data_IF_671382531768
#
_entry.id   IF_671382531768
#
_cell.length_a   1.000
_cell.length_b   1.000
_cell.length_c   1.000
_cell.angle_alpha   90.00
_cell.angle_beta   90.00
_cell.angle_gamma   90.00
#
_symmetry.space_group_name_H-M   'P 1'
#
loop_
_entity.id
_entity.type
_entity.pdbx_description
1 polymer ?
#
# COMPACT_ATOMS: atom_id res chain seq x y z
N UNK A 1 54.58 5.93 -0.98
CA UNK A 1 53.36 6.82 -0.51
C UNK A 1 52.59 7.08 -1.74
N UNK A 2 51.84 6.48 -2.36
CA UNK A 2 51.16 6.75 -3.34
C UNK A 2 49.85 5.59 -4.01
N UNK A 3 48.80 5.54 -2.92
CA UNK A 3 48.01 4.41 -3.68
C UNK A 3 46.43 4.84 -4.10
N UNK A 4 45.73 4.28 -5.21
CA UNK A 4 44.37 4.03 -5.10
C UNK A 4 44.29 5.16 -6.02
N UNK A 5 43.65 5.25 -7.42
CA UNK A 5 42.77 5.86 -8.17
C UNK A 5 42.37 5.03 -9.33
N UNK A 6 42.57 4.07 -9.39
CA UNK A 6 42.08 3.38 -10.55
C UNK A 6 41.13 2.01 -10.61
N UNK A 7 40.06 1.99 -9.54
CA UNK A 7 38.78 1.73 -9.06
C UNK A 7 37.70 1.89 -9.52
N UNK A 8 37.77 3.37 -9.72
CA UNK A 8 36.04 4.07 -9.90
C UNK A 8 35.91 4.33 -11.00
N UNK A 9 36.83 3.95 -12.33
CA UNK A 9 36.47 3.90 -13.61
C UNK A 9 35.61 3.20 -14.35
N UNK A 10 35.77 1.99 -13.87
CA UNK A 10 35.14 0.42 -14.36
C UNK A 10 33.97 0.61 -13.82
N UNK A 11 33.49 0.54 -12.55
CA UNK A 11 31.89 0.39 -12.14
C UNK A 11 30.92 1.55 -13.02
N UNK A 12 31.87 2.72 -13.30
CA UNK A 12 31.09 3.49 -14.16
C UNK A 12 30.92 3.21 -15.32
N UNK A 13 32.24 2.50 -16.31
CA UNK A 13 31.42 2.54 -17.73
C UNK A 13 30.78 0.96 -17.71
N UNK A 14 30.56 0.01 -16.76
CA UNK A 14 29.49 -0.87 -16.74
C UNK A 14 28.11 -0.41 -16.52
N UNK A 15 27.67 0.55 -16.01
CA UNK A 15 26.29 0.90 -15.61
C UNK A 15 25.58 2.15 -16.95
N UNK A 16 26.78 2.83 -17.33
CA UNK A 16 26.64 3.16 -19.00
C UNK A 16 25.83 2.15 -19.94
N UNK A 17 26.87 0.99 -20.01
CA UNK A 17 26.70 0.33 -20.87
C UNK A 17 25.11 -0.74 -20.88
N UNK A 18 24.67 -1.29 -19.38
CA UNK A 18 23.37 -1.32 -19.19
C UNK A 18 22.20 -0.10 -19.53
N UNK A 19 22.80 0.93 -19.17
CA UNK A 19 21.37 1.66 -19.28
C UNK A 19 21.76 1.74 -20.39
N UNK A 20 22.54 2.09 -21.83
CA UNK A 20 22.68 2.19 -22.77
C UNK A 20 22.14 0.85 -23.56
N UNK A 21 22.03 -0.24 -23.07
CA UNK A 21 21.22 -1.46 -23.78
C UNK A 21 19.57 -1.38 -23.77
N UNK A 22 19.21 -0.11 -22.65
CA UNK A 22 17.30 -0.48 -22.82
C UNK A 22 16.69 0.96 -23.57
N UNK A 23 17.86 1.90 -23.69
CA UNK A 23 17.70 3.14 -24.71
C UNK A 23 17.45 2.80 -26.09
N UNK A 24 18.07 1.35 -26.53
CA UNK A 24 18.27 1.34 -28.21
C UNK A 24 16.84 1.02 -28.42
N UNK A 25 16.18 0.45 -27.49
CA UNK A 25 14.70 0.15 -28.11
C UNK A 25 13.50 0.95 -28.51
N UNK A 26 13.83 2.44 -28.25
CA UNK A 26 12.90 3.31 -28.19
C UNK A 26 12.56 4.51 -29.01
N UNK A 27 13.90 4.36 -29.91
CA UNK A 27 14.72 5.38 -30.74
C UNK A 27 14.26 7.10 -30.95
N UNK A 28 14.20 7.67 -29.58
CA UNK A 28 14.04 8.55 -29.38
C UNK A 28 15.34 9.80 -28.81
N UNK A 29 16.48 9.76 -28.92
CA UNK A 29 17.18 10.73 -27.90
C UNK A 29 16.18 12.50 -28.06
N UNK A 30 16.20 12.43 -26.67
CA UNK A 30 15.78 14.04 -26.12
C UNK A 30 16.98 14.50 -25.14
N UNK A 31 17.05 15.63 -26.01
CA UNK A 31 18.54 16.51 -25.24
C UNK A 31 18.06 17.00 -24.11
N UNK A 32 18.45 16.68 -23.33
CA UNK A 32 18.26 17.29 -21.62
C UNK A 32 19.25 17.91 -21.08
N UNK A 33 20.31 18.19 -21.77
CA UNK A 33 21.44 19.22 -21.56
C UNK A 33 21.00 20.86 -21.88
N UNK A 34 19.85 21.18 -22.25
CA UNK A 34 19.88 22.48 -23.15
C UNK A 34 18.22 22.50 -21.57
N UNK A 35 17.79 22.16 -21.05
CA UNK A 35 16.92 22.33 -20.08
C UNK A 35 17.14 22.53 -18.41
N UNK A 36 18.14 21.86 -18.35
CA UNK A 36 18.80 22.43 -16.99
C UNK A 36 20.12 23.45 -16.97
N UNK A 37 20.30 23.86 -18.23
CA UNK A 37 21.01 25.12 -17.88
C UNK A 37 20.16 26.35 -17.48
N UNK A 38 18.93 26.55 -17.74
CA UNK A 38 17.83 27.92 -17.22
C UNK A 38 17.45 28.11 -16.22
N UNK A 39 17.46 26.81 -15.25
CA UNK A 39 16.97 26.77 -14.19
C UNK A 39 17.73 27.49 -13.04
N UNK A 40 19.18 27.18 -12.80
CA UNK A 40 20.08 27.62 -12.20
C UNK A 40 20.95 28.99 -12.56
N UNK A 41 19.90 29.79 -13.61
CA UNK A 41 20.62 31.39 -13.83
C UNK A 41 19.62 31.96 -13.29
N UNK A 42 19.03 31.17 -12.62
CA UNK A 42 17.70 32.21 -12.18
C UNK A 42 17.02 32.21 -10.66
N UNK A 43 18.25 31.60 -9.57
CA UNK A 43 18.68 31.77 -8.22
C UNK A 43 17.28 32.01 -7.61
N UNK A 44 16.08 31.24 -7.67
CA UNK A 44 15.01 31.37 -7.46
C UNK A 44 14.59 30.11 -5.98
N UNK A 45 14.84 30.36 -4.69
CA UNK A 45 13.96 29.59 -3.68
C UNK A 45 12.65 29.78 -3.32
N UNK A 46 11.65 28.99 -3.12
CA UNK A 46 10.16 28.78 -3.11
C UNK A 46 9.88 28.49 -1.70
N UNK A 47 9.10 29.35 -0.50
CA UNK A 47 8.68 29.08 0.61
C UNK A 47 7.54 28.51 0.32
N UNK A 48 7.11 27.04 1.56
CA UNK A 48 6.16 27.03 1.76
C UNK A 48 5.13 27.42 3.03
N UNK A 49 4.01 27.41 3.34
CA UNK A 49 3.76 28.33 4.43
C UNK A 49 2.54 27.11 4.29
N UNK A 50 2.10 26.94 6.09
CA UNK A 50 1.44 25.48 6.53
C UNK A 50 0.21 26.93 7.99
N UNK A 51 -1.05 26.15 7.17
CA UNK A 51 -2.29 26.86 8.16
C UNK A 51 -2.24 25.60 9.73
N UNK A 52 -2.88 26.63 10.50
CA UNK A 52 -3.06 26.29 11.46
C UNK A 52 -4.51 25.98 11.95
N UNK A 53 -5.16 24.77 12.52
CA UNK A 53 -6.64 24.60 13.00
C UNK A 53 -7.40 24.71 14.22
N UNK A 54 -8.00 25.33 13.99
CA UNK A 54 -8.99 25.69 15.38
C UNK A 54 -10.22 24.99 15.72
N UNK A 55 -9.93 24.82 17.17
CA UNK A 55 -11.17 24.21 17.77
C UNK A 55 -12.46 24.16 17.82
N UNK A 56 -13.33 23.82 17.78
CA UNK A 56 -14.98 24.09 17.61
C UNK A 56 -15.65 22.75 18.47
N UNK A 57 -16.53 23.77 19.64
CA UNK A 57 -16.96 22.70 20.81
C UNK A 57 -18.74 23.11 20.87
N UNK A 58 -19.34 22.20 20.85
CA UNK A 58 -20.57 22.34 21.31
C UNK A 58 -21.24 21.28 21.49
N UNK A 59 -22.12 21.46 23.27
CA UNK A 59 -22.68 20.37 24.27
C UNK A 59 -24.08 20.72 23.93
N UNK A 60 -25.00 19.18 24.33
CA UNK A 60 -26.20 19.71 24.04
C UNK A 60 -26.84 18.49 25.16
N UNK A 61 -27.39 18.95 26.47
CA UNK A 61 -27.99 18.11 27.16
C UNK A 61 -29.84 17.54 26.37
N UNK A 62 -30.13 16.43 27.15
CA UNK A 62 -31.35 16.19 26.93
C UNK A 62 -32.58 15.21 26.10
N UNK A 63 -32.59 14.19 26.72
CA UNK A 63 -34.60 14.06 27.28
C UNK A 63 -34.84 12.34 27.01
N UNK A 64 -35.28 11.86 28.52
CA UNK A 64 -35.85 11.13 28.61
C UNK A 64 -37.38 10.74 28.47
N UNK A 65 -37.78 9.31 27.89
CA UNK A 65 -38.95 8.95 27.18
C UNK A 65 -39.08 7.16 27.94
N UNK A 66 -39.76 7.30 28.42
CA UNK A 66 -40.18 5.84 29.18
C UNK A 66 -41.34 5.78 28.00
N UNK A 67 -41.43 4.41 27.20
CA UNK A 67 -42.66 3.75 27.03
C UNK A 67 -42.63 2.12 27.25
N UNK A 68 -43.46 2.06 28.31
CA UNK A 68 -44.32 0.64 28.31
C UNK A 68 -44.37 -0.39 27.18
N UNK A 69 -43.63 -1.90 27.62
CA UNK A 69 -44.28 -2.95 27.37
C UNK A 69 -44.61 -3.11 26.42
N UNK A 70 -44.06 -4.21 25.45
CA UNK A 70 -44.23 -5.64 24.71
C UNK A 70 -43.16 -6.32 24.76
N UNK A 71 -43.38 -7.81 25.29
CA UNK A 71 -42.25 -8.49 25.61
C UNK A 71 -42.19 -9.63 24.34
N UNK A 72 -41.19 -9.28 23.54
CA UNK A 72 -40.98 -9.82 22.45
C UNK A 72 -40.78 -11.90 22.67
N UNK A 73 -40.86 -12.21 21.77
CA UNK A 73 -40.67 -14.05 21.85
C UNK A 73 -39.70 -14.10 22.30
N UNK A 74 -38.74 -15.22 23.77
CA UNK A 74 -37.84 -15.34 23.68
C UNK A 74 -36.84 -15.67 22.28
N UNK A 75 -35.77 -15.22 22.22
CA UNK A 75 -34.71 -15.91 21.08
C UNK A 75 -34.62 -17.12 21.40
N UNK A 76 -35.46 -18.67 20.65
CA UNK A 76 -34.49 -19.36 21.01
C UNK A 76 -33.13 -19.41 20.05
N UNK A 77 -32.24 -19.95 21.11
CA UNK A 77 -30.95 -20.29 21.26
C UNK A 77 -30.46 -21.00 20.09
N UNK A 78 -30.33 -20.70 18.70
CA UNK A 78 -29.86 -21.39 17.54
C UNK A 78 -28.93 -21.74 18.18
N UNK A 79 -28.56 -23.66 17.82
CA UNK A 79 -27.28 -24.14 18.17
C UNK A 79 -26.35 -23.50 17.83
N UNK A 80 -25.18 -22.79 18.94
CA UNK A 80 -23.93 -22.02 18.88
C UNK A 80 -23.05 -23.34 18.25
N UNK A 81 -22.77 -23.18 16.83
CA UNK A 81 -22.08 -24.29 16.17
C UNK A 81 -20.67 -24.36 16.80
N UNK A 82 -20.71 -25.00 17.17
CA UNK A 82 -19.08 -25.37 18.12
C UNK A 82 -18.25 -24.41 16.63
N UNK A 83 -17.36 -23.35 16.55
CA UNK A 83 -16.71 -22.76 16.16
C UNK A 83 -15.51 -23.44 16.68
N UNK A 84 -15.17 -24.93 15.59
CA UNK A 84 -13.84 -25.55 16.20
C UNK A 84 -12.79 -24.61 15.94
N UNK A 85 -11.97 -24.10 17.24
CA UNK A 85 -11.56 -23.29 17.06
C UNK A 85 -10.37 -23.39 16.06
N UNK A 86 -10.49 -22.56 14.54
CA UNK A 86 -9.19 -22.91 14.00
C UNK A 86 -8.46 -22.30 14.30
N UNK A 87 -6.77 -22.39 14.05
CA UNK A 87 -6.12 -22.17 14.41
C UNK A 87 -5.96 -19.95 13.59
N UNK A 88 -5.57 -19.50 14.53
CA UNK A 88 -5.81 -18.42 13.43
C UNK A 88 -4.40 -17.56 13.68
N UNK A 89 -3.45 -17.11 12.56
CA UNK A 89 -2.65 -16.25 12.00
C UNK A 89 -2.99 -14.73 12.10
N UNK A 90 -2.32 -14.29 12.54
CA UNK A 90 -2.27 -12.53 12.66
C UNK A 90 -0.83 -11.85 11.50
N UNK A 91 -1.09 -10.92 10.98
CA UNK A 91 -0.19 -10.32 10.57
C UNK A 91 -0.71 -8.33 10.95
N UNK A 92 0.46 -8.07 10.92
CA UNK A 92 0.36 -7.24 11.94
C UNK A 92 0.32 -5.87 10.71
N UNK A 93 -0.34 -4.37 10.70
CA UNK A 93 -0.33 -3.36 10.18
C UNK A 93 1.36 -3.15 9.88
N UNK A 94 2.02 -3.17 11.04
CA UNK A 94 3.27 -2.72 11.14
C UNK A 94 4.37 -4.02 9.87
N UNK A 95 3.92 -5.07 9.87
CA UNK A 95 4.87 -5.78 9.38
C UNK A 95 4.30 -5.62 7.79
N UNK A 96 2.61 -6.08 7.46
CA UNK A 96 2.07 -5.11 6.05
C UNK A 96 2.89 -4.03 5.48
N UNK A 97 3.08 -2.44 6.15
CA UNK A 97 3.76 -1.47 6.25
C UNK A 97 5.33 -1.88 5.57
N UNK A 98 5.79 -2.58 6.50
CA UNK A 98 7.39 -2.48 5.97
C UNK A 98 7.43 -3.06 4.67
N UNK A 99 6.80 -4.25 4.85
CA UNK A 99 6.69 -4.70 3.31
C UNK A 99 6.34 -4.17 1.96
N UNK A 100 5.46 -3.73 1.97
CA UNK A 100 5.22 -2.24 0.90
C UNK A 100 5.81 -1.85 1.00
N UNK A 101 6.58 -1.20 1.91
CA UNK A 101 7.66 0.16 1.77
C UNK A 101 8.66 -0.35 0.96
N UNK A 102 9.25 -1.85 1.73
CA UNK A 102 10.07 -2.10 0.87
C UNK A 102 10.10 -2.20 -0.94
N UNK A 103 8.88 -2.89 -1.03
CA UNK A 103 8.59 -3.28 -2.29
C UNK A 103 8.48 -1.77 -3.33
N UNK A 104 7.69 -0.78 -2.62
CA UNK A 104 7.72 0.68 -3.25
C UNK A 104 9.05 1.36 -3.68
N UNK A 105 9.89 1.03 -2.48
CA UNK A 105 11.03 1.62 -2.82
C UNK A 105 11.83 0.84 -3.81
N UNK A 106 12.07 -0.36 -4.21
CA UNK A 106 12.78 -1.17 -5.01
C UNK A 106 12.13 -1.22 -6.24
N UNK A 107 10.35 -1.28 -6.61
CA UNK A 107 10.23 -1.30 -7.36
C UNK A 107 9.92 -0.81 -9.04
N UNK A 108 8.81 -0.97 -9.62
CA UNK A 108 8.88 -0.41 -11.35
C UNK A 108 8.04 0.87 -11.16
N UNK A 109 7.55 1.28 -9.92
CA UNK A 109 7.24 2.03 -9.65
C UNK A 109 7.42 2.93 -8.18
N UNK A 110 8.12 3.84 -8.42
CA UNK A 110 8.76 4.24 -6.91
C UNK A 110 7.43 5.08 -6.19
N UNK A 111 6.81 4.51 -5.18
CA UNK A 111 6.17 5.49 -4.31
C UNK A 111 6.80 5.48 -2.76
N UNK A 112 6.66 6.75 -2.88
CA UNK A 112 7.32 7.62 -0.97
C UNK A 112 6.37 7.33 -0.51
N UNK A 113 7.22 7.56 0.90
CA UNK A 113 6.00 8.31 1.80
C UNK A 113 5.05 6.76 2.44
N UNK A 114 5.30 5.55 1.41
CA UNK A 114 4.66 4.51 1.74
C UNK A 114 3.83 4.61 3.27
N UNK A 115 2.34 4.62 3.52
CA UNK A 115 1.83 4.36 4.43
C UNK A 115 0.26 3.09 4.10
N UNK A 116 0.55 2.05 4.39
CA UNK A 116 -0.82 1.12 5.09
C UNK A 116 -1.62 1.30 6.13
N UNK A 117 -3.39 1.20 5.98
CA UNK A 117 -4.21 1.51 6.75
C UNK A 117 -5.13 0.36 6.73
N UNK A 118 -5.42 -0.29 7.64
CA UNK A 118 -6.67 -1.75 7.29
C UNK A 118 -7.66 -0.96 7.48
N UNK A 119 -8.68 -1.44 6.57
CA UNK A 119 -10.04 -0.74 6.87
C UNK A 119 -10.99 -2.26 6.78
N UNK A 120 -11.67 -2.25 8.20
CA UNK A 120 -12.64 -3.64 8.33
C UNK A 120 -14.06 -3.73 7.27
N UNK A 121 -14.27 -4.82 6.82
CA UNK A 121 -13.93 -6.04 7.10
C UNK A 121 -12.95 -6.43 6.38
N UNK A 122 -12.41 -6.37 5.52
CA UNK A 122 -11.74 -6.57 4.62
C UNK A 122 -10.94 -5.87 3.66
N UNK A 123 -10.61 -4.43 3.92
CA UNK A 123 -9.97 -3.54 2.80
C UNK A 123 -8.39 -3.15 3.48
N UNK A 124 -7.91 -3.33 2.58
CA UNK A 124 -6.13 -2.52 2.90
C UNK A 124 -6.07 -1.64 2.10
N UNK A 125 -5.83 0.29 2.89
CA UNK A 125 -5.79 1.30 1.97
C UNK A 125 -4.14 1.44 2.08
N UNK A 126 -3.86 2.09 0.87
CA UNK A 126 -2.10 2.55 1.07
C UNK A 126 -1.64 3.46 0.08
N UNK A 127 -1.34 4.76 0.89
CA UNK A 127 -1.46 5.91 0.42
C UNK A 127 0.21 6.04 0.64
N UNK A 128 0.54 6.72 -0.47
CA UNK A 128 1.93 7.55 -0.81
C UNK A 128 2.09 8.65 -1.89
N UNK A 129 3.41 8.76 -2.22
CA UNK A 129 3.74 9.92 -3.12
C UNK A 129 4.14 9.40 -4.15
N UNK A 130 4.07 9.70 -5.43
CA UNK A 130 4.36 9.09 -6.56
C UNK A 130 5.03 10.59 -7.03
N UNK A 131 6.87 10.41 -7.65
CA UNK A 131 7.70 11.47 -7.94
C UNK A 131 7.28 11.30 -9.37
N UNK A 132 6.79 12.25 -10.43
CA UNK A 132 6.78 12.14 -11.73
C UNK A 132 7.57 13.07 -12.32
N UNK A 133 8.85 13.12 -12.63
CA UNK A 133 9.73 14.16 -13.24
C UNK A 133 9.94 15.43 -11.98
N UNK A 134 9.28 16.32 -11.98
CA UNK A 134 9.57 17.93 -11.41
C UNK A 134 7.73 17.53 -10.51
N UNK A 135 7.20 16.49 -10.88
CA UNK A 135 5.94 17.08 -9.56
C UNK A 135 5.65 15.88 -8.71
N UNK A 136 5.37 15.73 -7.21
CA UNK A 136 5.06 15.10 -6.43
C UNK A 136 3.28 14.90 -6.26
N UNK A 137 2.95 13.56 -6.92
CA UNK A 137 1.64 13.44 -6.99
C UNK A 137 1.29 12.40 -5.58
N UNK A 138 0.28 12.46 -5.08
CA UNK A 138 -0.11 11.97 -3.96
C UNK A 138 -1.88 10.93 -4.33
N UNK A 139 -1.09 9.46 -4.08
CA UNK A 139 -2.11 8.24 -4.68
C UNK A 139 -2.51 7.42 -3.48
N UNK A 140 -3.51 6.80 -3.81
CA UNK A 140 -4.49 6.16 -2.68
C UNK A 140 -4.93 4.80 -4.14
N UNK A 141 -4.68 3.96 -3.16
CA UNK A 141 -4.60 2.67 -3.29
C UNK A 141 -5.71 1.49 -2.84
N UNK A 142 -6.92 1.24 -2.93
CA UNK A 142 -7.33 0.76 -2.20
C UNK A 142 -7.72 -0.78 -3.05
N UNK A 143 -7.33 -1.72 -2.02
CA UNK A 143 -7.27 -3.21 -2.18
C UNK A 143 -7.97 -4.13 -1.01
N UNK A 144 -8.77 -5.33 -1.97
CA UNK A 144 -9.45 -6.03 -0.97
C UNK A 144 -8.75 -7.73 -0.62
N UNK A 145 -9.32 -7.82 0.50
CA UNK A 145 -8.48 -9.63 1.03
C UNK A 145 -9.49 -10.01 0.38
N UNK A 146 -9.45 -11.04 -0.27
CA UNK A 146 -10.49 -12.36 -0.18
C UNK A 146 -8.83 -13.66 -0.06
N UNK A 147 -9.79 -15.23 -0.09
CA UNK A 147 -9.23 -16.03 -0.21
C UNK A 147 -9.99 -16.99 -1.13
N UNK A 148 -8.73 -17.58 -2.17
CA UNK A 148 -8.92 -18.35 -3.26
C UNK A 148 -10.15 -19.62 -2.78
N UNK A 149 -10.07 -20.37 -3.85
CA UNK A 149 -10.59 -22.08 -3.98
C UNK A 149 -9.77 -22.81 -3.24
N UNK A 150 -8.74 -21.85 -3.57
CA UNK A 150 -7.01 -23.29 -3.07
C UNK A 150 -6.96 -23.24 -1.64
N UNK A 151 -7.47 -21.60 -0.93
CA UNK A 151 -6.98 -21.70 -0.07
C UNK A 151 -6.12 -20.29 0.42
N UNK A 152 -5.51 -20.19 -0.59
CA UNK A 152 -4.80 -18.80 -0.65
C UNK A 152 -5.22 -17.17 -0.47
N UNK A 153 -4.88 -16.45 0.54
CA UNK A 153 -5.47 -15.53 1.10
C UNK A 153 -4.72 -14.59 -0.64
N UNK A 154 -5.67 -13.76 -0.95
CA UNK A 154 -5.54 -12.58 -2.25
C UNK A 154 -5.72 -11.35 -1.46
N UNK A 155 -4.48 -11.01 -2.07
CA UNK A 155 -5.37 -9.07 -1.70
C UNK A 155 -5.44 -8.72 -3.67
N UNK A 156 -6.24 -8.15 -4.05
CA UNK A 156 -7.06 -7.27 -5.04
C UNK A 156 -7.60 -5.82 -5.68
N UNK A 157 -6.72 -4.95 -5.37
CA UNK A 157 -6.61 -4.20 -6.02
C UNK A 157 -8.31 -3.44 -6.71
N UNK A 158 -8.90 -2.79 -5.80
CA UNK A 158 -10.29 -2.56 -6.04
C UNK A 158 -10.07 -1.09 -6.83
N UNK A 159 -9.21 -0.10 -6.50
CA UNK A 159 -9.38 1.13 -6.81
C UNK A 159 -7.56 1.91 -6.59
N UNK A 160 -7.35 2.46 -7.91
CA UNK A 160 -5.99 3.11 -7.53
C UNK A 160 -6.45 4.84 -7.76
N UNK A 161 -6.05 5.67 -7.24
CA UNK A 161 -6.90 7.53 -7.31
C UNK A 161 -5.27 7.89 -7.11
N UNK A 162 -5.28 8.89 -8.29
CA UNK A 162 -4.27 9.80 -7.62
C UNK A 162 -5.23 11.29 -7.54
N UNK A 163 -4.42 12.07 -6.40
CA UNK A 163 -5.31 13.16 -6.39
C UNK A 163 -4.39 14.72 -6.72
N UNK A 164 -5.46 15.05 -7.61
CA UNK A 164 -5.10 16.80 -8.11
C UNK A 164 -3.90 16.73 -9.06
N UNK A 165 -3.97 15.07 -9.65
CA UNK A 165 -3.38 14.78 -11.14
C UNK A 165 -4.07 13.63 -11.59
N UNK A 166 -4.04 13.48 -13.40
CA UNK A 166 -3.92 12.56 -13.75
C UNK A 166 -2.88 11.32 -13.85
N UNK A 167 -2.78 10.59 -13.91
CA UNK A 167 -1.50 8.98 -13.95
C UNK A 167 -2.19 8.58 -15.36
N UNK A 168 -0.81 8.34 -16.01
CA UNK A 168 -1.00 7.52 -17.40
C UNK A 168 -1.17 6.14 -16.81
N UNK A 169 -2.46 5.77 -17.49
CA UNK A 169 -3.21 4.51 -17.56
C UNK A 169 -1.75 3.07 -16.66
N UNK A 170 -0.94 2.92 -17.56
CA UNK A 170 0.05 1.72 -17.23
C UNK A 170 0.48 2.11 -15.92
N UNK A 171 0.61 2.99 -15.42
CA UNK A 171 1.35 3.59 -14.02
C UNK A 171 0.62 3.48 -13.29
N UNK A 172 -0.50 3.49 -13.33
CA UNK A 172 -2.01 3.13 -12.55
C UNK A 172 -2.03 1.29 -12.30
N UNK A 173 -2.07 0.82 -13.49
CA UNK A 173 -2.23 -0.69 -13.41
C UNK A 173 -1.08 -1.05 -12.66
N UNK A 174 0.17 -0.52 -13.20
CA UNK A 174 1.80 -1.15 -12.27
C UNK A 174 1.39 -1.13 -10.78
N UNK A 175 0.70 0.27 -10.53
CA UNK A 175 0.91 0.39 -8.76
C UNK A 175 0.03 -1.07 -8.44
N UNK A 176 -1.06 -1.02 -9.01
CA UNK A 176 -2.67 -1.92 -8.38
C UNK A 176 -1.80 -3.22 -8.80
N UNK A 177 -1.06 -3.82 -9.88
CA UNK A 177 -0.06 -5.21 -9.93
C UNK A 177 1.01 -5.73 -8.81
N UNK A 178 1.55 -4.25 -7.87
CA UNK A 178 2.73 -4.32 -7.57
C UNK A 178 1.82 -4.27 -5.73
N UNK A 179 0.55 -3.70 -5.90
CA UNK A 179 0.04 -4.17 -4.00
C UNK A 179 -0.67 -5.67 -4.36
N UNK A 180 -1.07 -6.11 -5.47
CA UNK A 180 -1.56 -7.05 -5.57
C UNK A 180 -0.55 -8.17 -5.09
N UNK A 181 0.32 -8.42 -5.64
CA UNK A 181 1.51 -9.51 -5.83
C UNK A 181 2.29 -8.97 -4.49
N UNK A 182 2.93 -7.83 -3.41
CA UNK A 182 3.28 -7.79 -2.82
C UNK A 182 2.48 -7.97 -1.46
N UNK A 183 0.99 -7.40 -1.40
CA UNK A 183 0.26 -7.89 -0.62
C UNK A 183 -0.55 -8.98 -0.40
N UNK A 184 -0.43 -10.29 -1.75
CA UNK A 184 -0.74 -11.08 -1.29
C UNK A 184 0.35 -11.85 -0.66
N UNK A 185 1.73 -11.79 -1.31
CA UNK A 185 2.95 -12.06 -0.56
C UNK A 185 3.28 -12.19 0.79
N UNK A 186 2.84 -10.61 1.35
CA UNK A 186 3.63 -10.18 2.32
C UNK A 186 2.21 -11.12 3.53
N UNK A 187 0.70 -11.13 3.29
CA UNK A 187 0.04 -12.08 3.99
C UNK A 187 0.33 -13.54 4.12
N UNK A 188 0.84 -14.14 2.71
CA UNK A 188 1.21 -15.87 2.66
C UNK A 188 2.14 -15.95 3.36
N UNK A 189 3.14 -15.18 3.16
CA UNK A 189 5.26 -15.22 3.71
C UNK A 189 4.22 -15.80 5.50
N UNK A 190 3.38 -14.86 6.47
CA UNK A 190 3.22 -14.85 7.72
C UNK A 190 2.59 -16.60 8.11
N UNK A 191 2.14 -16.79 6.82
CA UNK A 191 1.44 -18.30 6.84
C UNK A 191 2.03 -19.01 7.00
N UNK A 192 1.77 -20.48 8.15
CA UNK A 192 2.58 -21.74 8.03
C UNK A 192 2.92 -22.39 6.55
N UNK A 193 3.78 -22.79 6.56
CA UNK A 193 4.27 -23.52 5.04
C UNK A 193 3.13 -25.04 4.84
N UNK A 194 2.16 -24.67 3.77
CA UNK A 194 1.51 -25.60 3.69
C UNK A 194 -0.01 -25.75 4.33
N UNK A 195 -0.34 -24.95 5.04
CA UNK A 195 -1.20 -23.80 5.76
C UNK A 195 -2.56 -23.39 4.34
N UNK A 196 -3.88 -23.69 4.39
CA UNK A 196 -5.03 -23.20 3.54
C UNK A 196 -5.78 -22.64 4.92
N UNK A 197 -5.86 -21.08 4.19
CA UNK A 197 -7.10 -20.02 4.78
C UNK A 197 -7.92 -20.83 4.47
N UNK A 198 -8.80 -20.17 5.41
CA UNK A 198 -10.72 -20.57 5.37
C UNK A 198 -11.26 -19.18 5.59
N UNK A 199 -10.72 -18.04 5.60
CA UNK A 199 -11.36 -16.90 6.08
C UNK A 199 -10.20 -16.30 6.55
N UNK A 200 -10.11 -14.86 6.12
CA UNK A 200 -9.34 -13.50 6.23
C UNK A 200 -10.62 -12.63 6.58
N UNK A 201 -9.96 -11.92 7.78
CA UNK A 201 -10.77 -10.48 8.41
C UNK A 201 -9.80 -9.63 8.43
N UNK A 202 -9.92 -8.40 8.14
CA UNK A 202 -9.85 -7.00 8.58
C UNK A 202 -9.85 -6.45 10.02
N UNK A 203 -9.19 -6.50 10.81
CA UNK A 203 -9.05 -5.49 12.16
C UNK A 203 -8.65 -4.06 12.33
N UNK A 204 -8.64 -3.31 12.63
CA UNK A 204 -8.03 -2.39 13.08
C UNK A 204 -6.52 -1.86 12.61
N UNK A 205 -5.82 -3.01 13.25
CA UNK A 205 -4.64 -3.01 13.34
C UNK A 205 -3.51 -4.54 12.83
N UNK A 206 -4.25 -5.40 12.44
CA UNK A 206 -3.97 -6.53 12.08
C UNK A 206 -5.22 -7.06 10.87
N UNK A 207 -4.13 -8.20 10.54
CA UNK A 207 -5.52 -9.14 9.69
C UNK A 207 -5.27 -10.31 10.30
N UNK A 208 -6.58 -10.88 10.03
CA UNK A 208 -6.77 -12.24 10.92
C UNK A 208 -6.84 -13.30 9.80
N UNK A 209 -6.43 -14.24 9.67
CA UNK A 209 -6.53 -15.25 8.69
C UNK A 209 -6.72 -17.06 9.71
N UNK A 210 -7.84 -17.00 9.20
CA UNK A 210 -8.39 -18.27 10.13
C UNK A 210 -8.22 -19.24 8.54
N UNK A 211 -7.13 -20.52 9.78
CA UNK A 211 -6.79 -21.39 9.00
C UNK A 211 -7.50 -22.89 8.90
N UNK A 212 -7.87 -23.75 7.70
CA UNK A 212 -8.29 -24.79 7.66
C UNK A 212 -7.72 -25.65 8.66
N UNK A 213 -8.13 -26.89 9.05
CA UNK A 213 -7.75 -28.27 9.68
C UNK A 213 -7.23 -28.86 9.19
N UNK A 214 -6.02 -29.09 9.72
CA UNK A 214 -5.15 -29.93 8.73
C UNK A 214 -5.67 -31.29 9.29
N UNK A 215 -6.07 -31.96 7.68
CA UNK A 215 -6.08 -33.28 7.13
C UNK A 215 -5.88 -33.79 7.08
#
# INVERSE_FOLDING_TARGET
>A
MRTGCVGAVLGFALAVALFSWSEARLGRAVDWTTILGDAVAAGRSVVLGVPTPTPSASRTDGQSSSTRGVIPPSPTSSPARASADGTKVWVTLADLDGRLRASFSTGPVVLRETRARLTPPDRVNVGGRLSLAVVTVPVEIEAKLTVDDRGAVRVTTTRVEAIGATLPADILSTLGKQIDDEGSRAVAAALPAGSKARKVAVESERIVVDLAPRG
#
